data_IF_356458859659
#
_entry.id   IF_356458859659
#
_cell.length_a   1.000
_cell.length_b   1.000
_cell.length_c   1.000
_cell.angle_alpha   90.00
_cell.angle_beta   90.00
_cell.angle_gamma   90.00
#
_symmetry.space_group_name_H-M   'P 1'
#
loop_
_entity.id
_entity.type
_entity.pdbx_description
1 polymer ?
#
# COMPACT_ATOMS: atom_id res chain seq x y z
N UNK A 1 -10.66 -5.01 63.71
CA UNK A 1 -9.97 -6.30 62.65
C UNK A 1 -10.93 -6.14 61.59
N UNK A 2 -12.51 -6.69 62.04
CA UNK A 2 -13.28 -6.76 60.99
C UNK A 2 -13.38 -5.60 59.99
N UNK A 3 -13.15 -4.43 60.13
CA UNK A 3 -13.47 -3.05 59.29
C UNK A 3 -12.19 -3.12 58.66
N UNK A 4 -11.25 -3.46 58.82
CA UNK A 4 -9.77 -3.16 58.00
C UNK A 4 -10.10 -4.49 56.72
N UNK A 5 -10.58 -5.77 57.00
CA UNK A 5 -10.79 -7.29 56.25
C UNK A 5 -11.97 -6.29 55.18
N UNK A 6 -12.85 -6.13 55.71
CA UNK A 6 -13.90 -5.75 54.90
C UNK A 6 -13.05 -4.29 53.42
N UNK A 7 -12.31 -3.31 54.65
CA UNK A 7 -11.89 -2.64 53.33
C UNK A 7 -10.89 -3.09 52.53
N UNK A 8 -10.26 -3.89 52.48
CA UNK A 8 -9.02 -4.59 51.94
C UNK A 8 -9.53 -5.12 50.82
N UNK A 9 -10.81 -6.50 51.49
CA UNK A 9 -11.90 -7.13 50.63
C UNK A 9 -12.68 -6.20 49.17
N UNK A 10 -12.81 -5.09 49.61
CA UNK A 10 -13.49 -4.21 49.00
C UNK A 10 -12.43 -3.42 47.94
N UNK A 11 -11.18 -3.27 48.56
CA UNK A 11 -10.11 -3.11 47.31
C UNK A 11 -9.78 -4.11 46.56
N UNK A 12 -9.87 -5.59 46.92
CA UNK A 12 -9.51 -7.02 46.05
C UNK A 12 -10.73 -6.99 44.80
N UNK A 13 -12.11 -6.47 44.80
CA UNK A 13 -13.35 -6.30 44.59
C UNK A 13 -13.04 -5.48 42.83
N UNK A 14 -12.40 -4.37 43.41
CA UNK A 14 -12.54 -3.16 42.72
C UNK A 14 -11.46 -3.38 41.96
N UNK A 15 -10.31 -3.87 42.15
CA UNK A 15 -8.84 -4.30 41.04
C UNK A 15 -9.39 -5.01 40.40
N UNK A 16 -10.20 -6.27 40.61
CA UNK A 16 -10.60 -7.60 39.90
C UNK A 16 -11.55 -7.13 39.01
N UNK A 17 -12.79 -6.34 39.25
CA UNK A 17 -13.45 -5.64 38.25
C UNK A 17 -12.92 -4.65 36.92
N UNK A 18 -11.44 -3.91 37.66
CA UNK A 18 -10.94 -3.04 37.18
C UNK A 18 -9.70 -4.01 35.85
N UNK A 19 -9.28 -4.98 36.12
CA UNK A 19 -8.55 -6.07 35.76
C UNK A 19 -9.70 -6.50 34.55
N UNK A 20 -10.65 -7.03 34.85
CA UNK A 20 -11.77 -7.88 34.24
C UNK A 20 -12.07 -6.34 32.61
N UNK A 21 -12.13 -5.72 33.27
CA UNK A 21 -12.55 -4.66 32.27
C UNK A 21 -11.57 -3.78 31.40
N UNK A 22 -10.42 -4.25 32.06
CA UNK A 22 -9.07 -3.60 30.89
C UNK A 22 -8.82 -5.04 30.21
N UNK A 23 -9.52 -6.37 30.53
CA UNK A 23 -8.74 -6.99 29.71
C UNK A 23 -9.86 -7.65 28.43
N UNK A 24 -11.54 -6.86 28.70
CA UNK A 24 -12.35 -6.86 27.31
C UNK A 24 -11.94 -5.56 26.81
N UNK A 25 -11.42 -4.84 27.19
CA UNK A 25 -11.10 -3.71 26.76
C UNK A 25 -9.80 -4.14 25.57
N UNK A 26 -8.83 -4.43 26.27
CA UNK A 26 -7.51 -5.88 25.34
C UNK A 26 -8.45 -6.23 24.50
N UNK A 27 -9.14 -7.44 24.47
CA UNK A 27 -9.74 -7.83 23.25
C UNK A 27 -10.65 -7.02 22.28
N UNK A 28 -10.88 -6.12 22.60
CA UNK A 28 -12.01 -5.64 21.67
C UNK A 28 -10.72 -4.79 20.64
N UNK A 29 -9.69 -4.33 21.54
CA UNK A 29 -8.98 -3.55 20.55
C UNK A 29 -8.10 -4.10 19.92
N UNK A 30 -7.52 -5.43 19.92
CA UNK A 30 -6.97 -6.42 19.36
C UNK A 30 -8.01 -6.74 18.54
N UNK A 31 -8.79 -7.18 18.40
CA UNK A 31 -9.95 -7.54 17.11
C UNK A 31 -10.09 -6.16 16.19
N UNK A 32 -10.23 -4.83 16.63
CA UNK A 32 -10.28 -3.76 16.03
C UNK A 32 -8.83 -3.71 15.09
N UNK A 33 -7.71 -4.27 15.62
CA UNK A 33 -6.68 -4.02 14.96
C UNK A 33 -6.09 -4.62 14.09
N UNK A 34 -7.06 -6.16 14.21
CA UNK A 34 -6.89 -7.21 13.32
C UNK A 34 -7.86 -7.02 11.84
N UNK A 35 -8.75 -5.52 12.14
CA UNK A 35 -9.48 -5.48 11.06
C UNK A 35 -9.24 -4.45 10.35
N UNK A 36 -8.52 -3.83 11.02
CA UNK A 36 -7.54 -2.51 10.58
C UNK A 36 -7.03 -2.92 9.26
N UNK A 37 -6.04 -3.82 9.55
CA UNK A 37 -5.01 -4.52 9.00
C UNK A 37 -5.54 -5.75 8.01
N UNK A 38 -6.57 -6.32 7.73
CA UNK A 38 -7.46 -6.68 7.04
C UNK A 38 -7.61 -5.50 5.35
N UNK A 39 -8.21 -4.36 6.63
CA UNK A 39 -8.64 -3.33 5.55
C UNK A 39 -7.24 -2.59 4.62
N UNK A 40 -6.21 -2.54 5.44
CA UNK A 40 -4.75 -1.92 4.97
C UNK A 40 -4.64 -3.05 4.34
N UNK A 41 -4.44 -4.15 4.34
CA UNK A 41 -3.93 -4.98 2.90
C UNK A 41 -4.89 -4.87 1.81
N UNK A 42 -5.95 -5.00 2.19
CA UNK A 42 -7.02 -5.06 0.69
C UNK A 42 -6.86 -3.43 -0.36
N UNK A 43 -6.63 -2.29 0.78
CA UNK A 43 -6.23 -1.12 0.16
C UNK A 43 -4.98 -0.87 -0.34
N UNK A 44 -3.84 -1.19 -0.23
CA UNK A 44 -2.46 -1.83 -0.28
C UNK A 44 -2.30 -2.31 -1.80
N UNK A 45 -3.35 -3.73 -2.33
CA UNK A 45 -3.77 -4.63 -2.82
C UNK A 45 -4.07 -3.88 -3.95
N UNK A 46 -5.23 -3.32 -3.71
CA UNK A 46 -5.88 -2.33 -4.46
C UNK A 46 -5.29 -1.13 -5.27
N UNK A 47 -4.04 -0.76 -4.86
CA UNK A 47 -3.85 -0.13 -5.17
C UNK A 47 -2.73 0.19 -6.39
N UNK A 48 -1.48 -1.23 -5.99
CA UNK A 48 -1.30 -1.82 -6.43
C UNK A 48 -1.02 -2.32 -7.93
N UNK A 49 -2.82 -2.60 -7.67
CA UNK A 49 -3.43 -2.95 -8.99
C UNK A 49 -4.30 -2.05 -9.90
N UNK A 50 -4.25 -0.76 -9.54
CA UNK A 50 -4.39 0.65 -10.03
C UNK A 50 -3.16 0.84 -10.65
N UNK A 51 -1.88 0.84 -10.04
CA UNK A 51 -0.79 1.06 -10.69
C UNK A 51 -0.53 0.05 -11.55
N UNK A 52 -0.72 -0.91 -11.74
CA UNK A 52 -0.32 -1.64 -12.64
C UNK A 52 -1.42 -1.75 -13.82
N UNK A 53 -2.23 -0.95 -13.48
CA UNK A 53 -3.35 -0.61 -14.44
C UNK A 53 -2.88 0.29 -15.77
N UNK A 54 -2.49 1.47 -14.63
CA UNK A 54 -2.23 2.88 -15.42
C UNK A 54 -0.58 2.84 -16.03
N UNK A 55 0.12 1.79 -15.98
CA UNK A 55 1.16 1.28 -16.53
C UNK A 55 1.10 0.32 -17.78
N UNK A 56 -0.21 -0.20 -18.04
CA UNK A 56 -0.42 -1.57 -18.42
C UNK A 56 0.39 -1.37 -20.11
N UNK A 57 0.13 0.08 -20.75
CA UNK A 57 0.62 0.26 -21.76
C UNK A 57 1.63 1.31 -22.11
N UNK A 58 2.27 1.38 -20.38
CA UNK A 58 4.08 1.78 -20.48
C UNK A 58 4.90 0.41 -20.59
N UNK A 59 6.24 0.95 -21.90
CA UNK A 59 6.86 0.28 -22.49
C UNK A 59 8.36 0.67 -22.19
N UNK A 60 9.38 0.04 -21.01
CA UNK A 60 10.60 0.33 -21.02
C UNK A 60 11.84 0.36 -22.06
N UNK A 61 12.22 0.81 -22.03
CA UNK A 61 13.62 0.65 -22.98
C UNK A 61 15.00 1.04 -22.50
N UNK A 62 15.51 -0.35 -22.14
CA UNK A 62 16.79 -0.36 -21.58
C UNK A 62 17.93 -0.23 -23.00
N UNK A 63 18.89 0.43 -22.77
CA UNK A 63 20.31 0.09 -23.43
C UNK A 63 20.32 0.99 -24.58
N UNK A 64 19.36 1.93 -24.76
CA UNK A 64 19.36 3.36 -25.74
C UNK A 64 20.24 4.09 -25.42
N UNK A 65 21.23 4.47 -26.22
CA UNK A 65 22.11 5.21 -26.14
C UNK A 65 21.71 6.91 -25.92
N UNK A 66 22.57 7.80 -25.31
CA UNK A 66 21.77 9.23 -24.76
C UNK A 66 22.45 10.14 -25.19
N UNK A 67 21.87 11.21 -25.97
CA UNK A 67 22.43 12.14 -27.19
C UNK A 67 21.71 13.48 -26.90
N UNK A 68 22.97 14.44 -26.81
CA UNK A 68 22.09 15.79 -26.60
C UNK A 68 21.35 16.34 -27.90
N UNK A 69 20.20 16.78 -26.97
CA UNK A 69 19.15 17.35 -27.61
C UNK A 69 18.17 15.90 -28.85
N UNK A 70 18.16 15.09 -28.21
CA UNK A 70 17.42 13.58 -28.80
C UNK A 70 16.27 13.78 -29.08
N UNK A 71 15.88 13.48 -30.12
CA UNK A 71 13.92 13.14 -30.25
C UNK A 71 13.71 12.07 -29.87
N UNK A 72 13.21 11.67 -28.61
CA UNK A 72 12.86 9.83 -28.19
C UNK A 72 11.44 10.09 -28.87
N UNK A 73 10.57 10.79 -29.31
CA UNK A 73 9.53 9.94 -30.36
C UNK A 73 10.25 9.36 -31.38
N UNK A 74 11.08 10.21 -31.84
CA UNK A 74 11.60 9.29 -33.35
C UNK A 74 12.08 7.88 -32.88
N UNK A 75 13.28 7.85 -32.06
CA UNK A 75 13.85 6.87 -31.52
C UNK A 75 13.57 5.87 -31.59
N UNK A 76 11.97 6.17 -30.40
CA UNK A 76 11.29 5.03 -30.72
C UNK A 76 9.86 4.30 -32.20
N UNK A 77 9.95 5.45 -32.71
CA UNK A 77 9.63 5.25 -33.89
C UNK A 77 10.73 4.39 -34.81
N UNK A 78 11.97 4.69 -35.06
CA UNK A 78 12.93 3.81 -35.18
C UNK A 78 13.00 2.48 -34.55
N UNK A 79 12.67 2.35 -34.00
CA UNK A 79 12.77 1.00 -33.14
C UNK A 79 11.69 0.24 -33.30
N UNK A 80 10.80 0.91 -33.27
CA UNK A 80 9.35 0.17 -33.72
C UNK A 80 9.43 -0.29 -34.80
N UNK A 81 10.30 0.51 -36.04
CA UNK A 81 9.97 0.04 -37.43
C UNK A 81 11.09 -1.39 -37.74
N UNK A 82 12.16 -1.51 -37.05
CA UNK A 82 12.93 -2.16 -37.08
C UNK A 82 12.55 -3.78 -36.44
N UNK A 83 11.69 -3.69 -35.21
CA UNK A 83 10.68 -4.72 -34.71
C UNK A 83 10.14 -4.98 -35.49
N UNK A 84 9.39 -4.22 -36.24
CA UNK A 84 8.32 -5.00 -37.47
C UNK A 84 7.21 -4.30 -36.72
N UNK A 85 6.60 -3.67 -35.71
CA UNK A 85 5.85 -3.08 -35.46
C UNK A 85 5.33 -1.95 -35.77
N UNK A 86 4.38 -1.44 -36.38
CA UNK A 86 3.46 -0.28 -37.38
C UNK A 86 2.89 0.11 -36.04
N UNK A 87 3.72 1.32 -35.98
CA UNK A 87 3.80 2.51 -34.84
C UNK A 87 3.51 3.95 -35.29
N UNK A 88 2.61 5.06 -35.05
CA UNK A 88 2.80 6.37 -35.41
C UNK A 88 2.92 7.21 -34.14
N UNK A 89 3.19 8.69 -34.62
CA UNK A 89 3.69 9.70 -33.15
C UNK A 89 2.45 9.87 -32.57
N UNK A 90 1.59 9.63 -33.01
CA UNK A 90 -0.53 9.77 -32.30
C UNK A 90 -0.37 8.24 -31.29
N UNK A 91 0.15 7.52 -31.52
CA UNK A 91 -0.09 6.37 -30.65
C UNK A 91 0.42 6.52 -29.50
N UNK A 92 2.23 7.34 -29.72
CA UNK A 92 2.98 7.82 -28.17
C UNK A 92 2.26 8.82 -27.51
N UNK A 93 1.62 8.24 -26.38
CA UNK A 93 1.12 9.37 -25.15
C UNK A 93 2.46 10.28 -25.10
N UNK A 94 3.31 9.66 -24.40
CA UNK A 94 4.57 10.29 -23.24
C UNK A 94 5.75 9.44 -23.70
N UNK A 95 6.58 10.24 -23.65
CA UNK A 95 8.01 9.73 -23.65
C UNK A 95 9.19 9.88 -22.81
N UNK A 96 9.61 9.48 -22.18
CA UNK A 96 11.24 10.27 -21.29
C UNK A 96 11.89 9.23 -21.04
N UNK A 97 12.89 10.07 -20.45
CA UNK A 97 13.97 8.87 -19.65
C UNK A 97 13.74 9.13 -18.28
N UNK A 98 14.14 7.59 -17.62
CA UNK A 98 13.59 7.62 -16.27
C UNK A 98 15.55 7.01 -15.73
#
# INVERSE_FOLDING_TARGET
MQASLEFSSKRIDTLQERANCSEEKLKIQSREITEMQVILESLSFKTQRQEQWARQLNVEMVGVPEIKNENLTNIVLSMAEKAGVVLSAGDIKSCTRV
#
